data_IF_007059268151
#
_entry.id   IF_007059268151
#
_cell.length_a   1.000
_cell.length_b   1.000
_cell.length_c   1.000
_cell.angle_alpha   90.00
_cell.angle_beta   90.00
_cell.angle_gamma   90.00
#
_symmetry.space_group_name_H-M   'P 1'
#
loop_
_entity.id
_entity.type
_entity.pdbx_description
1 polymer ?
#
# COMPACT_ATOMS: atom_id res chain seq x y z
N UNK A 1 21.29 -5.82 -12.89
CA UNK A 1 20.43 -4.95 -12.58
C UNK A 1 18.88 -4.95 -12.81
N UNK A 2 17.93 -5.46 -11.69
CA UNK A 2 16.87 -5.75 -11.46
C UNK A 2 15.87 -4.36 -11.35
N UNK A 3 15.19 -3.95 -12.12
CA UNK A 3 14.33 -2.78 -12.88
C UNK A 3 12.91 -3.08 -12.17
N UNK A 4 12.89 -2.79 -10.72
CA UNK A 4 11.84 -2.97 -10.34
C UNK A 4 10.91 -1.59 -10.20
N UNK A 5 11.65 -0.61 -10.68
CA UNK A 5 11.20 0.80 -10.21
C UNK A 5 10.00 1.80 -10.98
N UNK A 6 9.28 0.66 -12.23
CA UNK A 6 8.42 1.72 -12.85
C UNK A 6 7.33 1.73 -12.25
N UNK A 7 6.72 1.04 -11.41
CA UNK A 7 5.69 0.88 -10.78
C UNK A 7 5.08 2.34 -10.11
N UNK A 8 6.16 3.21 -9.18
CA UNK A 8 5.64 4.09 -8.44
C UNK A 8 5.38 5.13 -9.07
N UNK A 9 6.05 5.53 -10.33
CA UNK A 9 6.38 6.88 -11.08
C UNK A 9 4.67 6.51 -11.37
N UNK A 10 4.39 5.40 -12.62
CA UNK A 10 3.29 5.12 -12.90
C UNK A 10 2.04 5.31 -12.10
N UNK A 11 2.36 4.89 -10.81
CA UNK A 11 1.16 5.21 -9.62
C UNK A 11 0.75 6.94 -9.28
N UNK A 12 2.08 7.95 -9.31
CA UNK A 12 2.25 8.86 -8.76
C UNK A 12 1.35 10.02 -10.32
N UNK A 13 1.75 9.20 -11.33
CA UNK A 13 1.12 10.16 -12.66
C UNK A 13 -0.44 10.02 -12.58
N UNK A 14 -0.61 8.51 -12.20
CA UNK A 14 -2.72 8.59 -12.17
C UNK A 14 -3.30 9.61 -11.07
N UNK A 15 -2.73 9.91 -9.96
CA UNK A 15 -2.95 10.77 -9.13
C UNK A 15 -3.45 11.99 -9.39
N UNK A 16 -4.85 12.92 -9.14
CA UNK A 16 -4.59 14.10 -9.66
C UNK A 16 -4.28 15.06 -8.81
N UNK A 17 -4.48 16.42 -9.41
CA UNK A 17 -3.57 17.48 -8.98
C UNK A 17 -4.04 17.63 -7.69
N UNK A 18 -3.23 17.85 -6.50
CA UNK A 18 -3.48 18.22 -4.90
C UNK A 18 -4.19 16.36 -4.06
N UNK A 19 -3.88 15.62 -5.03
CA UNK A 19 -4.02 14.37 -4.49
C UNK A 19 -2.69 13.51 -3.59
N UNK A 20 -3.13 12.57 -3.01
CA UNK A 20 -2.32 12.25 -2.15
C UNK A 20 -2.15 10.78 -2.11
N UNK A 21 -1.28 10.24 -2.35
CA UNK A 21 0.25 8.90 -2.31
C UNK A 21 0.46 8.55 -1.01
N UNK A 22 -0.65 7.31 -0.30
CA UNK A 22 0.06 6.44 0.74
C UNK A 22 0.83 5.08 0.70
N UNK A 23 2.35 5.46 0.82
CA UNK A 23 3.39 4.84 0.81
C UNK A 23 3.07 3.69 1.45
N UNK A 24 2.74 2.45 1.45
CA UNK A 24 2.25 1.29 2.38
C UNK A 24 3.68 0.74 1.70
N UNK A 25 4.15 0.40 1.00
CA UNK A 25 5.26 -0.86 0.23
C UNK A 25 6.32 -0.32 0.74
N UNK A 26 7.69 -1.30 1.34
CA UNK A 26 8.76 -1.32 1.66
C UNK A 26 9.39 -1.56 -0.11
N UNK A 27 10.50 -0.42 -0.37
CA UNK A 27 10.58 0.11 -1.58
C UNK A 27 12.77 -0.52 -1.16
N UNK A 28 13.17 -1.73 -1.25
CA UNK A 28 14.47 -1.85 -1.12
C UNK A 28 15.57 -1.47 -2.39
N UNK A 29 14.95 -0.45 -3.50
CA UNK A 29 15.88 0.32 -4.39
C UNK A 29 15.33 1.84 -4.76
N UNK A 30 16.82 2.17 -4.39
CA UNK A 30 16.45 4.30 -5.11
C UNK A 30 15.33 4.18 -6.23
N UNK A 31 14.35 4.60 -6.13
CA UNK A 31 13.51 5.36 -7.28
C UNK A 31 13.59 6.50 -7.71
N UNK A 32 14.18 6.69 -8.83
CA UNK A 32 14.10 7.95 -9.32
C UNK A 32 13.03 8.69 -9.44
N UNK A 33 12.10 9.74 -8.94
CA UNK A 33 11.33 10.35 -9.41
C UNK A 33 11.57 11.93 -10.03
N UNK A 34 10.80 12.45 -10.56
CA UNK A 34 10.74 13.96 -11.22
C UNK A 34 9.69 14.58 -10.03
N UNK A 35 10.69 14.78 -8.73
CA UNK A 35 9.71 15.39 -7.61
C UNK A 35 9.39 17.23 -7.71
N UNK A 36 9.82 17.38 -8.40
CA UNK A 36 9.07 18.93 -8.97
C UNK A 36 8.01 18.91 -9.86
N UNK A 37 7.52 17.80 -10.88
CA UNK A 37 6.48 17.84 -11.60
C UNK A 37 5.44 17.26 -10.59
N UNK A 38 6.00 15.64 -9.25
CA UNK A 38 4.43 15.33 -8.36
C UNK A 38 4.88 16.41 -7.22
N UNK A 39 5.28 17.07 -6.47
CA UNK A 39 5.51 17.63 -5.39
C UNK A 39 4.90 19.22 -5.79
N UNK A 40 5.35 20.21 -7.14
CA UNK A 40 4.94 21.09 -6.96
C UNK A 40 3.71 21.43 -8.14
N UNK A 41 4.02 20.60 -9.53
CA UNK A 41 3.17 20.95 -10.13
C UNK A 41 2.07 20.00 -10.27
N UNK A 42 1.75 18.76 -9.47
CA UNK A 42 0.37 18.28 -9.08
C UNK A 42 0.60 18.46 -7.79
N UNK A 43 1.32 19.27 -6.65
CA UNK A 43 0.79 19.52 -5.62
C UNK A 43 0.25 18.40 -5.03
N UNK A 44 1.05 17.01 -5.40
CA UNK A 44 1.19 15.87 -4.66
C UNK A 44 1.39 15.86 -3.52
N UNK A 45 0.55 15.39 -1.98
CA UNK A 45 1.13 14.95 -0.72
C UNK A 45 1.49 13.51 -0.60
N UNK A 46 2.79 13.08 -0.26
CA UNK A 46 3.13 11.83 0.45
C UNK A 46 3.11 11.34 1.39
N UNK A 47 2.87 10.45 2.16
CA UNK A 47 2.91 10.20 3.25
C UNK A 47 3.35 8.55 3.54
N UNK A 48 4.67 8.47 4.43
CA UNK A 48 4.88 7.10 3.94
C UNK A 48 4.16 6.77 5.30
N UNK A 49 3.66 5.09 5.07
CA UNK A 49 2.88 4.25 6.38
C UNK A 49 3.82 3.07 6.60
N UNK A 50 4.36 3.43 7.74
CA UNK A 50 5.06 1.71 8.41
C UNK A 50 4.26 1.07 9.37
N UNK A 51 3.71 0.34 9.29
CA UNK A 51 3.10 -1.02 10.26
C UNK A 51 1.88 -0.41 10.96
N UNK A 52 0.97 -1.43 10.72
CA UNK A 52 -0.40 -1.43 11.23
C UNK A 52 -0.01 -0.93 12.61
N UNK A 53 -0.72 0.26 12.81
CA UNK A 53 -1.05 0.98 15.00
C UNK A 53 -1.62 -0.29 15.26
N UNK A 54 -1.27 -0.55 16.95
CA UNK A 54 -1.95 -1.52 17.57
C UNK A 54 -3.39 -1.32 17.80
N UNK A 55 -4.25 0.35 17.50
CA UNK A 55 -5.26 0.85 17.73
C UNK A 55 -6.04 0.25 16.62
N UNK A 56 -5.03 0.45 15.26
CA UNK A 56 -6.19 -0.23 14.00
C UNK A 56 -6.63 -1.59 13.86
N UNK A 57 -6.24 -2.30 14.97
CA UNK A 57 -6.69 -4.08 14.83
C UNK A 57 -8.24 -4.24 15.12
N UNK A 58 -8.81 -3.27 16.50
CA UNK A 58 -10.08 -2.92 16.76
C UNK A 58 -11.08 -2.91 15.43
N UNK A 59 -10.58 -2.00 15.13
CA UNK A 59 -11.21 -1.65 13.19
C UNK A 59 -11.12 -2.81 12.46
N UNK A 60 -10.37 -3.49 11.88
CA UNK A 60 -9.93 -4.15 11.05
C UNK A 60 -11.39 -5.61 11.55
N UNK A 61 -11.05 -6.16 13.34
CA UNK A 61 -11.83 -6.76 13.20
C UNK A 61 -12.96 -7.07 13.27
N UNK A 62 -12.89 -5.46 13.32
CA UNK A 62 -15.17 -5.26 13.36
C UNK A 62 -15.74 -4.83 12.19
N UNK A 63 -14.46 -4.64 10.90
CA UNK A 63 -14.71 -4.76 9.30
C UNK A 63 -15.10 -6.21 9.06
N UNK A 64 -14.17 -7.21 9.26
CA UNK A 64 -14.28 -8.35 9.33
C UNK A 64 -15.00 -9.26 9.87
N UNK A 65 -16.05 -9.04 11.04
CA UNK A 65 -16.98 -9.30 11.93
C UNK A 65 -18.32 -8.49 11.07
N UNK A 66 -18.35 -7.45 10.12
CA UNK A 66 -19.49 -7.08 9.42
C UNK A 66 -19.38 -7.34 8.08
N UNK A 67 -18.25 -8.35 7.61
CA UNK A 67 -18.62 -8.85 6.45
C UNK A 67 -18.21 -7.98 5.30
N UNK A 68 -17.67 -7.16 5.68
CA UNK A 68 -17.77 -5.54 4.93
C UNK A 68 -16.11 -6.19 4.07
N UNK A 69 -15.60 -7.10 4.43
CA UNK A 69 -14.14 -7.87 3.70
C UNK A 69 -14.06 -8.99 3.50
N UNK A 70 -14.49 -9.73 2.48
CA UNK A 70 -14.10 -10.60 1.96
C UNK A 70 -13.08 -11.80 2.44
N UNK A 71 -12.59 -12.20 3.49
CA UNK A 71 -11.29 -12.70 3.95
C UNK A 71 -11.14 -14.07 3.60
N UNK A 72 -12.10 -14.65 3.20
CA UNK A 72 -12.59 -16.42 2.03
C UNK A 72 -11.82 -16.06 0.82
N UNK A 73 -11.56 -14.43 0.22
CA UNK A 73 -11.37 -15.18 -0.98
C UNK A 73 -10.01 -14.32 -1.05
N UNK A 74 -9.45 -13.68 0.17
CA UNK A 74 -8.24 -13.47 0.79
C UNK A 74 -7.30 -14.59 1.04
N UNK A 75 -7.84 -15.93 1.34
CA UNK A 75 -7.12 -16.93 1.80
C UNK A 75 -6.55 -17.95 0.82
N UNK A 76 -6.03 -17.72 -0.13
CA UNK A 76 -5.54 -18.91 -0.76
C UNK A 76 -5.68 -20.65 -0.71
N UNK A 77 -4.48 -20.87 0.42
CA UNK A 77 -4.66 -21.98 1.12
C UNK A 77 -4.74 -22.00 2.77
N UNK A 78 -5.52 -22.56 3.40
CA UNK A 78 -4.95 -23.80 4.59
C UNK A 78 -4.26 -24.47 4.33
N UNK A 79 -2.82 -24.64 4.42
CA UNK A 79 -2.24 -25.13 5.62
C UNK A 79 -2.33 -26.39 6.68
N UNK A 80 -3.10 -26.99 6.32
CA UNK A 80 -3.60 -28.38 7.59
C UNK A 80 -2.50 -29.29 8.11
N UNK A 81 -1.12 -28.38 8.94
CA UNK A 81 -0.05 -29.28 8.93
C UNK A 81 -0.99 -29.95 10.46
N UNK A 82 -1.17 -30.90 10.36
CA UNK A 82 -1.65 -32.01 11.25
C UNK A 82 -0.04 -32.85 11.72
N UNK A 83 0.24 -31.64 12.96
CA UNK A 83 1.39 -32.79 13.49
C UNK A 83 0.83 -33.78 14.51
N UNK A 84 0.74 -35.19 13.77
CA UNK A 84 0.59 -36.20 14.47
C UNK A 84 2.25 -36.74 14.64
#
# INVERSE_FOLDING_TARGET
>A
MFRFCGRVEQGLNLIRKGGRCIQQRIVHQSVQLKFDQILFDKEISIVGSRTNKPSSWGKAINLAREEKVNLKELCISFLVNYFV
#
